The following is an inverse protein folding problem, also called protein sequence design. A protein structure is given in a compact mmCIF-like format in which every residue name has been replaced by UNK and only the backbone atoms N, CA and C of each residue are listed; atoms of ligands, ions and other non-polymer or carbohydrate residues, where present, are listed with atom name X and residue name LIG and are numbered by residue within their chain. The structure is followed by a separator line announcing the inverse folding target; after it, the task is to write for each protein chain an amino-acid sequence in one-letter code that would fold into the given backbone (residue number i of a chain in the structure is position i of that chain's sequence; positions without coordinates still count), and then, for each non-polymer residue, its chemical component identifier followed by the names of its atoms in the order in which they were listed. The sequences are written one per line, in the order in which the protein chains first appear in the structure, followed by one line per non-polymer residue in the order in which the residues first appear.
data_IF_543498136280
#
_entry.id   IF_543498136280
#
_cell.length_a   1.000
_cell.length_b   1.000
_cell.length_c   1.000
_cell.angle_alpha   90.00
_cell.angle_beta   90.00
_cell.angle_gamma   90.00
#
_symmetry.space_group_name_H-M   'P 1'
#
loop_
_entity.id
_entity.type
_entity.pdbx_description
1 polymer ?
#
# COMPACT_ATOMS: atom_id res chain seq x y z
N UNK A 1 -101.23 -20.29 3.65
CA UNK A 1 -100.27 -20.41 2.88
C UNK A 1 -98.93 -19.24 2.85
N UNK A 2 -98.36 -19.49 3.18
CA UNK A 2 -96.64 -18.91 3.03
C UNK A 2 -95.56 -19.29 4.15
N UNK A 3 -95.10 -19.81 3.51
CA UNK A 3 -93.48 -20.03 3.93
C UNK A 3 -93.05 -18.99 3.49
N UNK A 4 -92.02 -18.79 4.87
CA UNK A 4 -90.70 -17.70 4.76
C UNK A 4 -89.91 -18.21 5.53
N UNK A 5 -89.48 -19.37 5.39
CA UNK A 5 -87.84 -19.87 5.29
C UNK A 5 -86.91 -18.33 4.99
N UNK A 6 -86.18 -17.99 6.11
CA UNK A 6 -85.37 -16.91 6.01
C UNK A 6 -83.78 -18.27 6.76
N UNK A 7 -82.60 -18.06 5.66
CA UNK A 7 -81.55 -19.02 6.12
C UNK A 7 -80.53 -18.45 7.11
N UNK A 8 -80.57 -18.97 8.46
CA UNK A 8 -80.22 -18.58 9.62
C UNK A 8 -78.25 -18.04 9.44
N UNK A 9 -77.92 -16.72 9.69
CA UNK A 9 -76.34 -16.17 9.42
C UNK A 9 -75.55 -17.56 9.61
N UNK A 10 -74.92 -17.75 9.15
CA UNK A 10 -73.46 -18.49 9.83
C UNK A 10 -72.54 -17.63 10.60
N UNK A 11 -72.17 -18.11 11.62
CA UNK A 11 -71.82 -17.22 12.55
C UNK A 11 -70.05 -17.67 12.32
N UNK A 12 -69.53 -16.61 11.62
CA UNK A 12 -67.91 -16.72 11.21
C UNK A 12 -67.17 -16.15 12.30
N UNK A 13 -66.80 -17.47 13.14
CA UNK A 13 -65.65 -17.81 14.53
C UNK A 13 -64.30 -16.83 13.90
N UNK A 14 -64.53 -15.55 13.69
CA UNK A 14 -63.04 -15.30 13.78
C UNK A 14 -61.59 -16.09 14.63
N UNK A 15 -60.44 -16.24 13.90
CA UNK A 15 -59.28 -16.89 15.05
C UNK A 15 -58.94 -16.05 16.20
N UNK A 16 -59.35 -16.47 17.41
CA UNK A 16 -59.11 -16.19 18.69
C UNK A 16 -57.55 -14.73 18.35
N UNK A 17 -57.46 -13.74 18.32
CA UNK A 17 -55.95 -12.88 18.20
C UNK A 17 -55.14 -13.93 19.63
N UNK A 18 -53.77 -13.82 19.28
CA UNK A 18 -53.29 -14.43 19.94
C UNK A 18 -52.78 -13.31 21.24
N UNK A 19 -53.04 -13.80 22.37
CA UNK A 19 -53.11 -12.39 23.15
C UNK A 19 -51.63 -12.31 23.44
N UNK A 20 -51.27 -10.68 23.60
CA UNK A 20 -49.97 -10.16 23.67
C UNK A 20 -49.11 -10.68 24.76
N UNK A 21 -47.93 -10.84 24.96
CA UNK A 21 -47.39 -11.88 26.15
C UNK A 21 -47.58 -10.76 27.21
N UNK A 22 -47.67 -11.60 28.37
CA UNK A 22 -47.88 -11.01 29.24
C UNK A 22 -46.78 -9.94 30.37
N UNK A 23 -46.77 -9.25 30.57
CA UNK A 23 -45.58 -7.93 31.16
C UNK A 23 -44.56 -8.77 31.90
N UNK A 24 -44.63 -10.21 32.43
CA UNK A 24 -43.55 -10.97 32.75
C UNK A 24 -43.05 -12.26 31.71
N UNK A 25 -43.61 -12.37 30.95
CA UNK A 25 -42.83 -12.61 29.92
C UNK A 25 -42.13 -12.20 28.61
N UNK A 26 -42.65 -11.05 28.86
CA UNK A 26 -41.99 -9.69 28.38
C UNK A 26 -40.90 -9.39 28.65
N UNK A 27 -40.81 -9.45 29.96
CA UNK A 27 -39.42 -9.49 31.21
C UNK A 27 -38.50 -10.40 30.85
N UNK A 28 -38.83 -11.82 30.97
CA UNK A 28 -37.92 -12.63 30.29
C UNK A 28 -37.35 -12.77 29.54
N UNK A 29 -38.00 -12.65 27.87
CA UNK A 29 -37.56 -12.17 26.85
C UNK A 29 -36.75 -11.53 26.48
N UNK A 30 -36.71 -10.16 27.38
CA UNK A 30 -35.83 -8.77 27.49
C UNK A 30 -34.78 -9.47 28.44
N UNK A 31 -34.33 -9.87 29.11
CA UNK A 31 -33.54 -10.60 29.63
C UNK A 31 -33.06 -11.62 28.81
N UNK A 32 -33.27 -12.66 28.50
CA UNK A 32 -32.84 -13.61 27.80
C UNK A 32 -32.27 -12.92 26.26
N UNK A 33 -32.65 -11.66 25.47
CA UNK A 33 -31.79 -11.48 24.85
C UNK A 33 -30.65 -10.60 25.08
N UNK A 34 -30.96 -9.83 26.47
CA UNK A 34 -29.82 -9.34 27.07
C UNK A 34 -28.87 -9.85 27.15
N UNK A 35 -29.04 -11.13 27.72
CA UNK A 35 -27.91 -12.22 28.06
C UNK A 35 -27.40 -12.62 26.55
N UNK A 36 -28.16 -12.76 25.58
CA UNK A 36 -27.35 -13.10 24.31
C UNK A 36 -26.57 -12.00 23.64
N UNK A 37 -27.27 -10.81 23.88
CA UNK A 37 -26.10 -9.87 23.25
C UNK A 37 -25.13 -9.60 24.15
N UNK A 38 -25.04 -9.65 25.09
CA UNK A 38 -23.77 -9.52 26.23
C UNK A 38 -22.75 -11.01 26.04
N UNK A 39 -23.19 -11.91 25.69
CA UNK A 39 -22.32 -13.05 25.26
C UNK A 39 -21.90 -12.73 23.91
N UNK A 40 -22.65 -12.24 22.91
CA UNK A 40 -22.37 -11.62 21.80
C UNK A 40 -20.90 -10.26 22.24
N UNK A 41 -21.34 -9.68 22.39
CA UNK A 41 -20.78 -8.42 22.85
C UNK A 41 -19.38 -9.03 23.57
N UNK A 42 -19.28 -9.65 24.36
CA UNK A 42 -17.97 -10.21 24.82
C UNK A 42 -17.47 -11.04 23.98
N UNK A 43 -17.79 -11.74 22.94
CA UNK A 43 -16.81 -12.72 22.58
C UNK A 43 -16.78 -11.59 21.08
N UNK A 44 -17.47 -10.54 20.32
CA UNK A 44 -16.68 -9.73 19.15
C UNK A 44 -15.47 -9.19 19.96
N UNK A 45 -15.76 -8.47 21.27
CA UNK A 45 -14.62 -8.04 21.35
C UNK A 45 -13.59 -8.84 22.09
N UNK A 46 -13.46 -10.28 22.37
CA UNK A 46 -12.31 -10.90 22.64
C UNK A 46 -11.71 -10.91 20.90
N UNK A 47 -12.67 -11.56 19.93
CA UNK A 47 -12.10 -11.85 18.68
C UNK A 47 -11.52 -10.47 18.42
N UNK A 48 -12.01 -8.98 18.07
CA UNK A 48 -11.44 -7.62 18.13
C UNK A 48 -10.11 -7.78 18.97
N UNK A 49 -9.75 -8.02 20.26
CA UNK A 49 -8.99 -8.09 20.78
C UNK A 49 -7.65 -8.68 19.97
N UNK A 50 -7.92 -10.10 19.89
CA UNK A 50 -7.28 -11.33 18.77
C UNK A 50 -6.83 -10.75 17.80
N UNK A 51 -7.71 -10.05 16.91
CA UNK A 51 -7.02 -9.72 15.64
C UNK A 51 -6.38 -8.23 16.19
N UNK A 52 -6.75 -7.48 16.69
CA UNK A 52 -5.50 -5.89 17.32
C UNK A 52 -4.17 -7.05 17.65
N UNK A 53 -4.05 -7.84 18.11
CA UNK A 53 -3.06 -8.57 18.77
C UNK A 53 -1.77 -9.06 17.66
N UNK A 54 -2.91 -9.96 17.01
CA UNK A 54 -2.01 -10.33 15.60
C UNK A 54 -1.35 -9.49 14.90
N UNK A 55 -2.25 -8.14 14.16
CA UNK A 55 -1.84 -7.20 13.25
C UNK A 55 -0.73 -6.65 13.62
N UNK A 56 -0.84 -6.28 15.23
CA UNK A 56 0.38 -5.61 16.00
C UNK A 56 1.95 -6.34 15.72
N UNK A 57 1.65 -7.84 16.47
CA UNK A 57 2.49 -8.59 15.74
C UNK A 57 3.19 -8.69 14.22
N UNK A 58 1.92 -8.92 13.22
CA UNK A 58 2.52 -8.72 11.59
C UNK A 58 3.17 -7.44 11.72
N UNK A 59 2.88 -6.39 12.21
CA UNK A 59 3.39 -5.17 12.01
C UNK A 59 4.72 -5.13 12.54
N UNK A 60 5.06 -5.71 13.69
CA UNK A 60 6.27 -5.52 14.03
C UNK A 60 7.14 -6.88 13.07
N UNK A 61 6.63 -7.79 12.80
CA UNK A 61 7.61 -8.85 12.02
C UNK A 61 7.62 -8.40 10.57
N UNK A 62 7.00 -7.74 10.22
CA UNK A 62 6.96 -6.82 8.60
C UNK A 62 8.41 -5.40 8.51
N UNK A 63 8.07 -5.03 9.84
CA UNK A 63 9.09 -3.97 10.35
C UNK A 63 10.12 -4.57 10.68
N UNK A 64 10.61 -5.83 11.49
CA UNK A 64 12.11 -6.14 11.45
C UNK A 64 12.48 -6.56 10.11
N UNK A 65 11.89 -7.28 9.41
CA UNK A 65 12.07 -8.17 8.07
C UNK A 65 12.16 -7.30 6.62
N UNK A 66 11.69 -6.07 6.91
CA UNK A 66 11.68 -4.95 5.83
C UNK A 66 12.33 -4.52 5.06
N UNK A 67 13.93 -4.68 5.35
CA UNK A 67 15.14 -4.94 4.48
C UNK A 67 15.43 -5.79 4.12
N UNK A 68 15.01 -6.89 4.13
CA UNK A 68 15.55 -8.75 4.08
C UNK A 68 16.09 -8.79 2.95
N UNK A 69 14.44 -8.42 1.69
CA UNK A 69 14.63 -8.75 0.41
C UNK A 69 15.55 -7.73 -0.29
N UNK A 70 15.53 -6.36 0.15
CA UNK A 70 16.68 -5.75 -0.37
C UNK A 70 17.93 -6.12 -0.05
N UNK A 71 18.36 -6.44 0.99
CA UNK A 71 19.55 -6.77 1.62
C UNK A 71 19.67 -8.16 0.69
N UNK A 72 19.18 -8.73 0.13
CA UNK A 72 19.24 -10.09 -0.60
C UNK A 72 19.35 -9.70 -1.60
N UNK A 73 18.75 -9.10 -2.19
CA UNK A 73 18.98 -8.36 -3.84
C UNK A 73 20.94 -8.03 -4.05
N UNK A 74 21.44 -7.43 -3.07
CA UNK A 74 22.68 -6.65 -2.61
C UNK A 74 23.97 -7.37 -2.64
N UNK A 75 23.53 -8.97 -2.16
CA UNK A 75 24.65 -9.71 -1.94
C UNK A 75 25.38 -10.26 -3.15
N UNK A 76 24.96 -10.58 -4.29
CA UNK A 76 25.59 -10.75 -5.74
C UNK A 76 25.84 -9.61 -6.44
N UNK A 77 25.65 -8.17 -5.92
CA UNK A 77 26.71 -6.79 -6.11
C UNK A 77 27.97 -7.11 -5.32
N UNK A 78 27.88 -7.22 -4.30
CA UNK A 78 28.76 -7.02 -3.17
C UNK A 78 29.75 -8.53 -3.53
N UNK A 79 29.47 -9.53 -4.12
CA UNK A 79 30.34 -10.70 -4.34
C UNK A 79 31.38 -10.34 -5.72
N UNK A 80 30.15 -9.56 -6.54
CA UNK A 80 30.83 -9.35 -7.96
C UNK A 80 32.15 -8.24 -7.30
N UNK A 81 31.82 -7.59 -6.48
CA UNK A 81 33.01 -6.60 -6.14
C UNK A 81 34.11 -7.22 -5.66
N UNK A 82 33.82 -8.27 -4.73
CA UNK A 82 34.78 -8.95 -4.33
C UNK A 82 35.37 -10.06 -5.43
N UNK A 83 34.79 -10.24 -5.65
CA UNK A 83 35.45 -11.05 -6.68
C UNK A 83 36.47 -10.62 -8.00
N UNK A 84 36.04 -9.43 -8.00
CA UNK A 84 37.20 -8.44 -8.96
C UNK A 84 37.80 -7.69 -8.01
N UNK A 85 38.27 -7.65 -6.65
CA UNK A 85 39.12 -7.35 -5.92
C UNK A 85 40.26 -8.10 -6.14
N UNK A 86 39.89 -9.33 -6.15
CA UNK A 86 40.70 -10.68 -5.91
C UNK A 86 41.38 -11.13 -7.40
N UNK A 87 41.20 -10.33 -8.41
CA UNK A 87 41.68 -10.72 -9.38
C UNK A 87 43.35 -9.56 -9.71
N UNK A 88 44.00 -10.99 -10.26
CA UNK A 88 45.80 -10.08 -10.28
C UNK A 88 46.02 -10.18 -11.65
N UNK A 89 46.12 -9.05 -12.23
CA UNK A 89 46.77 -8.96 -13.14
C UNK A 89 45.48 -8.49 -14.41
N UNK A 90 44.36 -8.30 -13.85
CA UNK A 90 43.20 -8.09 -14.78
C UNK A 90 44.02 -6.76 -15.81
N UNK A 91 43.77 -6.64 -16.73
CA UNK A 91 44.24 -5.51 -18.19
C UNK A 91 42.60 -4.40 -17.53
N UNK A 92 42.90 -2.97 -17.85
CA UNK A 92 41.96 -1.85 -17.82
C UNK A 92 40.52 -2.39 -18.07
N UNK A 93 40.78 -2.93 -19.54
CA UNK A 93 39.23 -3.36 -20.02
C UNK A 93 38.14 -4.42 -19.37
N UNK A 94 39.22 -5.48 -19.01
CA UNK A 94 38.55 -6.40 -17.92
C UNK A 94 37.59 -5.57 -16.86
N UNK A 95 38.45 -4.33 -16.31
CA UNK A 95 38.28 -4.23 -15.38
C UNK A 95 36.52 -3.07 -15.48
N UNK A 96 37.23 -2.52 -16.63
CA UNK A 96 36.07 -1.88 -16.89
C UNK A 96 34.42 -2.11 -17.37
N UNK A 97 34.44 -3.61 -17.94
CA UNK A 97 33.73 -4.60 -18.36
C UNK A 97 32.73 -5.20 -17.08
N UNK A 98 34.14 -5.58 -16.07
CA UNK A 98 33.73 -6.14 -14.76
C UNK A 98 32.74 -5.09 -13.88
N UNK A 99 33.32 -3.44 -13.69
CA UNK A 99 32.31 -2.57 -13.20
C UNK A 99 31.09 -2.41 -14.06
N UNK A 100 30.85 -2.23 -15.10
CA UNK A 100 29.64 -2.33 -16.03
C UNK A 100 28.73 -3.05 -15.70
N UNK A 101 29.20 -4.55 -15.66
CA UNK A 101 28.13 -5.83 -15.18
C UNK A 101 27.79 -5.70 -13.70
N UNK A 102 28.58 -5.28 -12.71
CA UNK A 102 28.22 -4.85 -11.55
C UNK A 102 27.14 -3.62 -11.44
N UNK A 103 27.70 -2.66 -12.15
CA UNK A 103 26.42 -1.45 -12.02
C UNK A 103 25.23 -1.85 -12.87
N UNK A 104 25.06 -2.79 -13.67
CA UNK A 104 23.76 -3.21 -14.55
C UNK A 104 23.07 -4.42 -13.46
N UNK A 105 23.45 -5.14 -12.34
CA UNK A 105 23.13 -5.67 -11.17
C UNK A 105 22.66 -4.58 -10.24
N UNK A 106 24.00 -4.08 -9.86
CA UNK A 106 23.09 -2.75 -8.98
C UNK A 106 21.72 -1.94 -9.37
N UNK A 107 21.70 -1.93 -11.09
CA UNK A 107 20.60 -1.08 -11.02
C UNK A 107 19.22 -2.40 -11.28
N UNK A 108 19.68 -3.82 -11.22
CA UNK A 108 18.70 -4.07 -11.53
C UNK A 108 18.13 -4.72 -9.93
N UNK A 109 19.06 -4.86 -8.91
CA UNK A 109 18.72 -5.01 -7.88
C UNK A 109 17.87 -4.12 -7.53
N UNK A 110 18.21 -2.44 -7.45
CA UNK A 110 16.96 -1.40 -7.10
C UNK A 110 15.63 -1.35 -7.33
N UNK A 111 15.81 -1.35 -8.68
CA UNK A 111 14.30 -1.49 -9.92
C UNK A 111 13.40 -2.73 -9.27
N UNK A 112 14.00 -3.79 -8.68
CA UNK A 112 13.34 -5.20 -8.29
C UNK A 112 12.75 -4.59 -6.76
N UNK A 113 13.32 -3.92 -6.68
CA UNK A 113 13.00 -3.25 -5.14
C UNK A 113 12.41 -1.95 -4.83
N UNK A 114 11.49 -1.47 -6.37
CA UNK A 114 11.10 -0.51 -6.60
C UNK A 114 11.49 1.04 -6.21
N UNK A 115 12.79 0.97 -6.70
CA UNK A 115 13.71 1.99 -6.61
C UNK A 115 13.91 2.64 -8.42
N UNK A 116 13.80 3.75 -8.46
CA UNK A 116 13.64 4.04 -10.05
C UNK A 116 14.58 4.90 -9.94
N UNK A 117 15.34 4.79 -11.14
CA UNK A 117 16.42 6.53 -11.12
C UNK A 117 15.40 8.00 -11.71
N UNK A 118 15.43 8.74 -11.56
CA UNK A 118 14.87 10.31 -12.43
C UNK A 118 16.13 10.99 -13.02
N UNK A 119 15.96 11.20 -13.51
CA UNK A 119 17.14 11.86 -15.13
C UNK A 119 16.39 12.05 -16.34
N UNK A 120 15.36 13.23 -16.54
CA UNK A 120 14.77 13.61 -17.09
C UNK A 120 15.41 13.93 -18.51
N UNK A 121 15.41 13.86 -19.54
CA UNK A 121 16.21 14.11 -21.07
C UNK A 121 15.77 15.58 -20.72
N UNK A 122 16.85 16.56 -21.44
CA UNK A 122 17.18 17.51 -21.84
C UNK A 122 15.83 18.23 -22.88
N UNK A 123 15.05 19.18 -21.87
CA UNK A 123 14.27 19.56 -22.89
C UNK A 123 12.57 19.32 -21.90
N UNK A 124 12.72 18.77 -20.94
CA UNK A 124 11.59 17.93 -20.23
C UNK A 124 11.32 19.32 -19.02
N UNK A 125 9.93 19.35 -19.22
CA UNK A 125 9.61 20.43 -18.20
C UNK A 125 9.70 19.74 -16.24
N UNK A 126 10.30 21.39 -16.14
CA UNK A 126 10.86 21.48 -14.25
C UNK A 126 9.84 21.04 -13.74
N UNK A 127 9.92 19.94 -12.83
CA UNK A 127 9.02 19.69 -11.67
C UNK A 127 9.49 19.62 -10.25
N UNK A 128 8.93 20.61 -9.32
CA UNK A 128 9.45 20.89 -8.05
C UNK A 128 9.51 19.90 -7.27
N UNK A 129 8.36 18.66 -7.34
CA UNK A 129 8.29 17.08 -6.80
C UNK A 129 9.43 16.58 -6.72
N UNK A 130 10.27 16.19 -7.92
CA UNK A 130 10.77 15.36 -8.45
C UNK A 130 12.37 15.82 -8.28
N UNK A 131 12.49 17.31 -9.17
CA UNK A 131 13.98 17.90 -9.13
C UNK A 131 13.87 19.01 -8.19
N UNK A 132 15.60 19.29 -8.18
CA UNK A 132 15.81 20.23 -7.74
C UNK A 132 16.82 21.45 -8.72
N UNK A 133 16.55 22.26 -9.01
CA UNK A 133 17.37 23.25 -9.59
C UNK A 133 18.20 23.94 -9.18
N UNK A 134 19.69 23.65 -8.99
CA UNK A 134 21.15 24.21 -8.70
C UNK A 134 20.99 25.47 -9.41
N UNK A 135 21.42 25.70 -10.72
CA UNK A 135 21.26 27.01 -11.41
C UNK A 135 20.22 26.84 -12.80
N UNK A 136 20.40 28.11 -13.01
CA UNK A 136 19.60 28.79 -14.23
C UNK A 136 20.50 28.75 -15.52
N UNK A 137 20.25 28.35 -16.41
CA UNK A 137 21.48 28.52 -17.33
C UNK A 137 20.85 28.93 -18.88
N UNK A 138 21.90 29.67 -19.69
CA UNK A 138 21.11 30.35 -20.65
C UNK A 138 21.02 29.04 -21.98
N UNK A 139 20.24 28.67 -22.32
CA UNK A 139 20.17 27.43 -23.40
C UNK A 139 19.17 27.86 -24.24
N UNK A 140 19.17 27.24 -25.76
CA UNK A 140 17.91 27.40 -26.96
C UNK A 140 16.72 26.68 -27.15
N UNK A 141 16.26 26.51 -25.63
CA UNK A 141 14.81 25.65 -25.10
C UNK A 141 14.14 27.01 -24.47
N UNK A 142 12.99 26.07 -24.01
CA UNK A 142 11.99 26.95 -23.27
C UNK A 142 12.24 26.77 -21.69
N UNK A 143 11.85 28.26 -21.74
CA UNK A 143 12.06 28.53 -19.64
C UNK A 143 11.46 27.14 -19.33
N UNK A 144 12.37 27.43 -17.68
CA UNK A 144 11.95 26.37 -17.35
C UNK A 144 11.64 24.89 -17.47
N UNK A 145 12.83 24.26 -18.21
CA UNK A 145 12.83 22.97 -19.00
C UNK A 145 14.32 22.81 -18.08
N UNK A 146 14.31 21.74 -18.12
CA UNK A 146 15.81 20.82 -17.59
C UNK A 146 16.90 21.12 -19.02
N UNK A 147 17.75 21.69 -18.42
CA UNK A 147 19.33 21.50 -19.26
C UNK A 147 20.10 20.26 -19.45
N UNK A 148 20.71 20.20 -18.10
CA UNK A 148 21.31 18.93 -17.63
C UNK A 148 21.19 17.97 -16.51
N UNK A 149 21.00 17.27 -16.36
CA UNK A 149 21.40 16.49 -14.55
C UNK A 149 22.42 16.16 -14.39
N UNK A 150 22.73 17.16 -13.33
CA UNK A 150 23.74 16.84 -12.67
C UNK A 150 24.16 15.59 -11.93
N UNK A 151 22.53 15.40 -11.19
CA UNK A 151 22.74 14.27 -10.04
C UNK A 151 21.76 13.06 -10.44
N UNK A 152 21.32 11.96 -11.04
CA UNK A 152 20.28 11.52 -11.43
C UNK A 152 19.92 11.40 -9.94
N UNK A 153 18.06 12.07 -9.87
CA UNK A 153 17.01 11.59 -8.58
C UNK A 153 16.59 9.85 -8.74
N UNK A 154 16.23 9.81 -7.46
CA UNK A 154 15.67 8.27 -6.78
C UNK A 154 14.01 8.16 -6.48
N UNK A 155 13.63 7.59 -6.55
CA UNK A 155 11.76 7.49 -6.21
C UNK A 155 11.81 5.63 -5.81
N UNK A 156 11.22 5.58 -4.26
CA UNK A 156 11.09 4.25 -4.06
C UNK A 156 9.32 4.37 -4.01
N UNK A 157 8.89 3.57 -5.08
CA UNK A 157 7.10 3.06 -5.40
C UNK A 157 6.75 4.82 -5.76
N UNK A 158 5.97 5.31 -4.94
CA UNK A 158 5.83 7.05 -5.29
C UNK A 158 6.29 7.94 -4.39
N UNK A 159 7.58 7.83 -3.74
CA UNK A 159 7.64 8.49 -2.45
C UNK A 159 9.49 8.75 -3.17
N UNK A 160 9.67 9.79 -3.35
CA UNK A 160 10.86 11.05 -3.46
C UNK A 160 11.88 10.48 -2.35
N UNK A 161 12.73 9.72 -2.80
CA UNK A 161 14.47 9.27 -2.18
C UNK A 161 15.08 10.74 -2.11
N UNK A 162 15.56 11.45 -3.33
CA UNK A 162 16.51 11.81 -3.30
C UNK A 162 15.78 12.63 -4.75
N UNK A 163 15.67 14.05 -4.77
CA UNK A 163 15.50 14.64 -6.26
C UNK A 163 16.76 14.75 -7.27
N UNK A 164 16.45 14.56 -8.36
CA UNK A 164 17.47 14.78 -9.25
C UNK A 164 18.12 16.39 -9.21
N UNK A 165 19.10 16.62 -8.91
CA UNK A 165 19.96 17.49 -9.25
C UNK A 165 20.24 18.42 -10.47
N UNK A 166 19.22 19.70 -11.23
CA UNK A 166 19.43 19.52 -12.58
C UNK A 166 19.27 21.21 -12.44
N UNK A 167 20.05 21.42 -13.64
CA UNK A 167 20.28 22.81 -14.44
C UNK A 167 18.69 23.13 -15.02
N UNK A 168 18.72 24.70 -15.13
CA UNK A 168 17.36 24.66 -16.07
C UNK A 168 17.70 25.52 -17.07
N UNK A 169 16.86 26.16 -17.79
CA UNK A 169 16.59 26.83 -18.74
C UNK A 169 16.53 28.44 -18.50
N UNK A 170 17.13 29.42 -18.47
CA UNK A 170 16.70 30.93 -18.42
C UNK A 170 15.51 31.07 -18.92
N UNK A 171 14.45 32.23 -18.31
CA UNK A 171 13.97 33.01 -19.21
C UNK A 171 13.76 33.62 -20.45
N UNK A 172 13.79 33.53 -21.66
CA UNK A 172 14.23 34.71 -22.80
C UNK A 172 14.00 35.95 -22.15
#
# INVERSE_FOLDING_TARGET
MNDNNLPNPETTSEPAGAAAPGPQEQLASLQARHDELNDAFLRAKADAENTRRRAEEDVAKARKYAVEAFAESLLPVKDSLEAATSIQNATPEQLLEGVHATLRQLTQALERNKVQAVAPPAGTKFDPHQHQAISVVPAEQDANTVVTVLQKGYLIADRVLRPALVTVAAPK
#
